data_IF_024529736958
#
_entry.id   IF_024529736958
#
_cell.length_a   1.000
_cell.length_b   1.000
_cell.length_c   1.000
_cell.angle_alpha   90.00
_cell.angle_beta   90.00
_cell.angle_gamma   90.00
#
_symmetry.space_group_name_H-M   'P 1'
#
loop_
_entity.id
_entity.type
_entity.pdbx_description
1 polymer ?
#
# COMPACT_ATOMS: atom_id res chain seq x y z
N UNK A 1 -27.15 -74.61 -92.58
CA UNK A 1 -28.81 -73.94 -93.16
C UNK A 1 -29.20 -72.84 -92.02
N UNK A 2 -29.42 -71.76 -92.87
CA UNK A 2 -30.58 -70.63 -92.27
C UNK A 2 -31.47 -70.56 -91.07
N UNK A 3 -31.24 -69.54 -90.27
CA UNK A 3 -32.09 -68.63 -89.81
C UNK A 3 -33.37 -69.10 -88.67
N UNK A 4 -34.67 -68.72 -87.90
CA UNK A 4 -34.11 -67.35 -87.82
C UNK A 4 -34.90 -66.98 -86.41
N UNK A 5 -34.52 -66.43 -85.54
CA UNK A 5 -35.20 -65.11 -84.54
C UNK A 5 -36.70 -65.26 -84.56
N UNK A 6 -37.16 -64.55 -83.68
CA UNK A 6 -36.86 -63.63 -81.94
C UNK A 6 -38.32 -63.51 -80.90
N UNK A 7 -38.32 -64.35 -80.08
CA UNK A 7 -38.40 -63.73 -78.36
C UNK A 7 -39.07 -62.55 -78.13
N UNK A 8 -40.41 -63.07 -77.51
CA UNK A 8 -41.45 -62.16 -76.98
C UNK A 8 -42.11 -62.87 -75.47
N UNK A 9 -41.86 -62.58 -74.70
CA UNK A 9 -42.59 -63.34 -73.41
C UNK A 9 -41.92 -61.92 -72.16
N UNK A 10 -43.06 -62.04 -71.48
CA UNK A 10 -43.18 -61.10 -69.78
C UNK A 10 -42.31 -61.60 -68.69
N UNK A 11 -41.09 -60.15 -68.49
CA UNK A 11 -41.00 -60.78 -66.95
C UNK A 11 -41.17 -59.16 -65.76
N UNK A 12 -42.28 -58.95 -65.08
CA UNK A 12 -42.12 -57.83 -64.33
C UNK A 12 -40.84 -57.68 -63.44
N UNK A 13 -39.78 -57.00 -63.48
CA UNK A 13 -38.67 -56.63 -62.85
C UNK A 13 -39.02 -55.17 -62.11
N UNK A 14 -39.31 -56.08 -60.18
CA UNK A 14 -39.79 -54.88 -59.51
C UNK A 14 -38.28 -54.35 -59.17
N UNK A 15 -38.36 -53.25 -59.87
CA UNK A 15 -37.04 -52.58 -59.27
C UNK A 15 -37.54 -51.95 -58.13
N UNK A 16 -36.77 -52.75 -56.85
CA UNK A 16 -36.67 -52.88 -55.29
C UNK A 16 -35.74 -51.91 -55.05
N UNK A 17 -35.46 -50.16 -55.00
CA UNK A 17 -34.75 -49.11 -55.01
C UNK A 17 -34.73 -49.41 -53.49
N UNK A 18 -33.42 -50.34 -52.97
CA UNK A 18 -32.63 -49.88 -51.87
C UNK A 18 -32.41 -48.42 -51.61
N UNK A 19 -33.36 -47.74 -51.03
CA UNK A 19 -32.79 -46.22 -50.82
C UNK A 19 -32.13 -46.75 -49.77
N UNK A 20 -30.72 -46.78 -49.36
CA UNK A 20 -29.84 -46.87 -48.10
C UNK A 20 -29.96 -45.40 -47.64
N UNK A 21 -31.09 -45.67 -46.26
CA UNK A 21 -31.08 -44.83 -45.68
C UNK A 21 -30.07 -45.32 -45.10
N UNK A 22 -29.00 -43.67 -45.47
CA UNK A 22 -28.01 -43.51 -44.28
C UNK A 22 -28.42 -43.57 -43.27
N UNK A 23 -28.55 -44.11 -41.88
CA UNK A 23 -28.91 -43.85 -40.49
C UNK A 23 -27.24 -42.94 -40.75
N UNK A 24 -27.65 -41.23 -40.53
CA UNK A 24 -26.30 -40.61 -40.03
C UNK A 24 -25.90 -40.80 -38.73
N UNK A 25 -25.03 -41.88 -38.61
CA UNK A 25 -24.58 -42.59 -37.47
C UNK A 25 -23.40 -41.53 -36.81
N UNK A 26 -24.19 -40.95 -35.55
CA UNK A 26 -22.42 -40.31 -34.75
C UNK A 26 -21.35 -40.78 -35.04
N UNK A 27 -20.09 -40.41 -34.54
CA UNK A 27 -18.58 -41.04 -34.87
C UNK A 27 -18.76 -42.29 -33.62
N UNK A 28 -17.66 -43.34 -33.87
CA UNK A 28 -17.49 -44.08 -33.47
C UNK A 28 -16.51 -43.79 -32.31
N UNK A 29 -16.72 -44.34 -31.01
CA UNK A 29 -15.56 -43.73 -29.87
C UNK A 29 -14.36 -44.17 -30.51
N UNK A 30 -14.04 -45.08 -30.75
CA UNK A 30 -12.94 -45.89 -32.25
C UNK A 30 -12.57 -44.37 -32.85
N UNK A 31 -13.45 -43.80 -33.72
CA UNK A 31 -12.92 -43.10 -34.43
C UNK A 31 -12.62 -42.33 -33.71
N UNK A 32 -13.09 -41.20 -32.89
CA UNK A 32 -12.62 -40.28 -32.00
C UNK A 32 -11.40 -40.20 -31.48
N UNK A 33 -10.94 -41.64 -30.58
CA UNK A 33 -10.03 -41.67 -30.53
C UNK A 33 -8.86 -42.31 -31.62
N UNK A 34 -9.21 -41.90 -32.70
CA UNK A 34 -7.87 -41.61 -33.68
C UNK A 34 -7.36 -40.69 -34.68
N UNK A 35 -9.03 -39.77 -34.53
CA UNK A 35 -8.66 -38.23 -34.46
C UNK A 35 -8.14 -37.48 -34.13
N UNK A 36 -8.28 -37.70 -32.26
CA UNK A 36 -7.53 -36.84 -31.43
C UNK A 36 -5.84 -37.29 -31.02
N UNK A 37 -5.30 -37.68 -31.94
CA UNK A 37 -3.76 -38.90 -32.20
C UNK A 37 -3.15 -37.61 -32.91
N UNK A 38 -3.15 -36.40 -33.26
CA UNK A 38 -2.39 -35.34 -33.76
C UNK A 38 -1.26 -35.82 -32.95
N UNK A 39 0.17 -35.49 -33.83
CA UNK A 39 1.61 -35.09 -33.66
C UNK A 39 1.39 -34.81 -32.02
N UNK A 40 2.48 -35.69 -31.31
CA UNK A 40 3.22 -35.07 -29.96
C UNK A 40 1.76 -35.70 -28.51
N UNK A 41 0.88 -36.06 -28.68
CA UNK A 41 0.11 -36.51 -28.19
C UNK A 41 0.55 -38.24 -27.17
N UNK A 42 1.08 -38.47 -26.18
CA UNK A 42 1.22 -39.52 -25.75
C UNK A 42 0.16 -40.47 -24.85
N UNK A 43 -0.21 -40.19 -24.86
CA UNK A 43 -2.03 -40.72 -24.30
C UNK A 43 -3.35 -39.91 -24.29
N UNK A 44 -3.99 -40.37 -24.85
CA UNK A 44 -5.45 -40.28 -24.86
C UNK A 44 -6.54 -41.37 -24.51
N UNK A 45 -7.81 -40.47 -23.50
CA UNK A 45 -8.75 -41.18 -23.29
C UNK A 45 -10.07 -40.59 -23.54
N UNK A 46 -11.01 -41.42 -23.59
CA UNK A 46 -12.52 -41.03 -23.43
C UNK A 46 -12.91 -40.99 -21.94
N UNK A 47 -13.40 -39.58 -21.66
CA UNK A 47 -14.24 -38.95 -20.43
C UNK A 47 -15.70 -40.25 -20.37
N UNK A 48 -15.97 -40.40 -18.98
CA UNK A 48 -17.13 -40.98 -18.99
C UNK A 48 -18.46 -40.63 -19.65
N UNK A 49 -19.71 -41.00 -20.40
CA UNK A 49 -20.63 -40.51 -21.10
C UNK A 49 -20.66 -41.04 -22.37
N UNK A 50 -21.48 -40.46 -23.44
CA UNK A 50 -21.42 -40.62 -24.85
C UNK A 50 -21.43 -39.36 -25.54
N UNK A 51 -21.28 -39.79 -27.21
CA UNK A 51 -21.28 -38.68 -28.05
C UNK A 51 -22.91 -38.13 -27.55
N UNK A 52 -22.89 -36.52 -27.82
CA UNK A 52 -23.70 -35.65 -27.29
C UNK A 52 -24.62 -34.54 -28.88
N UNK A 53 -25.47 -34.51 -29.11
CA UNK A 53 -25.69 -33.41 -30.33
C UNK A 53 -25.77 -32.44 -29.41
N UNK A 54 -25.00 -31.28 -30.06
CA UNK A 54 -25.19 -30.11 -29.78
C UNK A 54 -25.04 -28.95 -30.54
N UNK A 55 -26.53 -27.93 -30.29
CA UNK A 55 -26.58 -26.99 -31.34
C UNK A 55 -25.35 -25.68 -31.09
N UNK A 56 -24.39 -25.43 -32.20
CA UNK A 56 -24.13 -24.03 -32.07
C UNK A 56 -24.75 -22.66 -32.63
N UNK A 57 -24.95 -21.85 -31.68
CA UNK A 57 -25.47 -20.51 -32.55
C UNK A 57 -24.62 -19.74 -33.47
N UNK A 58 -23.10 -20.12 -33.04
CA UNK A 58 -22.18 -19.16 -33.62
C UNK A 58 -21.97 -19.87 -35.12
N UNK A 59 -22.24 -21.00 -35.66
CA UNK A 59 -22.35 -21.39 -36.95
C UNK A 59 -23.57 -22.54 -37.35
N UNK A 60 -24.78 -22.08 -36.52
CA UNK A 60 -26.48 -21.99 -36.94
C UNK A 60 -26.66 -23.72 -37.19
N UNK A 61 -26.15 -24.40 -36.95
CA UNK A 61 -25.67 -25.82 -37.49
C UNK A 61 -25.48 -26.91 -36.07
N UNK A 62 -25.85 -27.83 -36.32
CA UNK A 62 -25.75 -28.88 -35.06
C UNK A 62 -24.36 -29.72 -35.29
N UNK A 63 -23.73 -30.24 -34.03
CA UNK A 63 -22.63 -30.80 -33.96
C UNK A 63 -22.75 -31.86 -33.09
N UNK A 64 -21.99 -33.47 -33.33
CA UNK A 64 -21.77 -34.08 -32.35
C UNK A 64 -20.24 -33.69 -31.65
N UNK A 65 -20.53 -33.55 -29.70
CA UNK A 65 -19.45 -33.81 -29.36
C UNK A 65 -18.88 -34.68 -28.58
N UNK A 66 -17.79 -35.45 -28.40
CA UNK A 66 -17.31 -36.54 -27.41
C UNK A 66 -16.21 -36.06 -26.58
N UNK A 67 -16.66 -36.01 -25.23
CA UNK A 67 -15.61 -35.59 -23.72
C UNK A 67 -14.57 -35.99 -23.74
N UNK A 68 -12.99 -35.99 -24.15
CA UNK A 68 -12.32 -36.44 -23.84
C UNK A 68 -11.09 -35.23 -23.34
N UNK A 69 -9.80 -36.54 -23.09
CA UNK A 69 -8.49 -35.90 -22.45
C UNK A 69 -7.33 -36.33 -23.51
N UNK A 70 -6.24 -35.59 -23.75
CA UNK A 70 -4.97 -35.78 -24.50
C UNK A 70 -4.26 -35.41 -23.66
N UNK A 71 -2.87 -35.99 -23.44
CA UNK A 71 -1.84 -35.94 -22.41
C UNK A 71 -0.49 -35.61 -23.76
N UNK A 72 0.50 -34.15 -23.63
CA UNK A 72 1.50 -34.18 -24.47
C UNK A 72 2.22 -33.94 -24.03
N UNK A 73 3.71 -33.65 -24.23
CA UNK A 73 4.60 -33.13 -23.64
C UNK A 73 4.59 -31.77 -24.02
N UNK A 74 4.90 -31.00 -22.52
CA UNK A 74 4.74 -30.13 -22.27
C UNK A 74 5.57 -28.58 -23.03
N UNK A 75 6.53 -29.38 -23.67
CA UNK A 75 7.44 -28.35 -24.49
C UNK A 75 8.13 -27.76 -23.41
N UNK A 76 8.00 -28.18 -22.67
CA UNK A 76 9.12 -26.81 -21.51
C UNK A 76 10.78 -27.29 -21.25
N UNK A 77 11.95 -26.25 -21.68
CA UNK A 77 13.16 -26.96 -22.01
C UNK A 77 13.54 -27.43 -20.69
N UNK A 78 13.40 -26.40 -19.57
CA UNK A 78 13.94 -26.45 -18.19
C UNK A 78 12.76 -27.98 -17.24
N UNK A 79 11.73 -28.68 -17.61
CA UNK A 79 11.03 -29.68 -17.31
C UNK A 79 10.95 -30.39 -18.74
N UNK A 80 12.04 -31.06 -18.96
CA UNK A 80 11.77 -32.21 -20.34
C UNK A 80 10.54 -32.99 -20.49
N UNK A 81 10.53 -33.46 -18.64
CA UNK A 81 9.29 -34.29 -18.52
C UNK A 81 8.01 -33.88 -18.15
N UNK A 82 8.03 -32.75 -18.02
CA UNK A 82 6.65 -32.18 -17.90
C UNK A 82 5.68 -32.26 -19.09
N UNK A 83 4.60 -32.53 -18.14
CA UNK A 83 3.28 -33.08 -19.26
C UNK A 83 1.86 -31.82 -19.31
N UNK A 84 1.24 -31.57 -20.47
CA UNK A 84 -0.06 -30.65 -20.67
C UNK A 84 -1.02 -32.33 -20.76
N UNK A 85 -2.01 -32.21 -19.76
CA UNK A 85 -3.45 -31.86 -19.99
C UNK A 85 -3.71 -31.90 -20.56
N UNK A 86 -4.47 -32.03 -21.68
CA UNK A 86 -5.72 -31.06 -22.42
C UNK A 86 -7.11 -31.65 -22.15
N UNK A 87 -8.02 -31.42 -21.88
CA UNK A 87 -9.58 -32.12 -21.78
C UNK A 87 -10.60 -31.19 -22.18
N UNK A 88 -11.52 -31.51 -23.36
CA UNK A 88 -12.54 -30.73 -23.97
C UNK A 88 -12.86 -31.95 -24.57
N UNK A 89 -13.82 -31.26 -25.34
CA UNK A 89 -14.75 -31.91 -26.47
C UNK A 89 -13.79 -32.19 -28.29
N UNK A 90 -13.58 -33.61 -28.31
CA UNK A 90 -13.67 -34.01 -29.63
C UNK A 90 -15.19 -33.29 -30.74
N UNK A 91 -14.80 -32.40 -31.63
CA UNK A 91 -16.40 -31.89 -31.81
C UNK A 91 -16.60 -32.78 -33.85
N UNK A 92 -17.61 -33.17 -34.22
CA UNK A 92 -17.86 -33.48 -35.70
C UNK A 92 -19.17 -32.70 -36.56
N UNK A 93 -18.82 -32.35 -37.05
CA UNK A 93 -20.45 -31.90 -37.69
C UNK A 93 -21.01 -32.90 -37.80
N UNK A 94 -22.16 -32.29 -37.63
CA UNK A 94 -23.53 -33.60 -37.52
C UNK A 94 -24.04 -34.00 -38.98
N UNK A 95 -23.68 -33.50 -40.02
CA UNK A 95 -24.23 -33.86 -41.40
C UNK A 95 -23.04 -35.10 -42.16
N UNK A 96 -21.81 -34.40 -41.97
CA UNK A 96 -20.83 -35.34 -42.85
C UNK A 96 -20.16 -36.09 -41.76
N UNK A 97 -20.22 -35.60 -40.48
CA UNK A 97 -19.37 -36.64 -39.24
C UNK A 97 -17.82 -36.64 -39.72
N UNK A 98 -17.61 -35.34 -40.30
CA UNK A 98 -15.41 -35.20 -40.33
C UNK A 98 -15.51 -34.68 -39.13
N UNK A 99 -14.28 -34.61 -38.18
CA UNK A 99 -13.49 -34.12 -37.63
C UNK A 99 -13.47 -33.00 -38.02
N UNK A 100 -13.94 -31.83 -37.11
CA UNK A 100 -13.55 -30.42 -37.21
C UNK A 100 -12.49 -29.86 -36.30
N UNK A 101 -12.94 -29.86 -35.10
CA UNK A 101 -11.87 -29.50 -33.87
C UNK A 101 -11.50 -29.65 -32.29
N UNK A 102 -10.93 -29.68 -31.99
CA UNK A 102 -11.02 -29.51 -30.41
C UNK A 102 -11.15 -28.80 -29.57
N UNK A 103 -12.44 -28.62 -29.06
CA UNK A 103 -13.06 -27.57 -28.00
C UNK A 103 -12.06 -27.59 -26.65
N UNK A 104 -11.20 -26.75 -26.46
CA UNK A 104 -10.41 -27.20 -25.22
C UNK A 104 -11.45 -26.42 -23.91
N UNK A 105 -10.99 -27.00 -23.15
CA UNK A 105 -11.88 -26.64 -21.97
C UNK A 105 -11.00 -26.28 -20.63
N UNK A 106 -10.48 -26.54 -20.24
CA UNK A 106 -8.95 -26.72 -19.00
C UNK A 106 -7.52 -26.90 -19.69
N UNK A 107 -6.78 -26.98 -19.30
CA UNK A 107 -5.54 -27.28 -19.60
C UNK A 107 -4.83 -27.33 -18.22
N UNK A 108 -3.98 -28.34 -18.37
CA UNK A 108 -3.33 -28.70 -16.40
C UNK A 108 -1.92 -29.39 -16.94
N UNK A 109 -1.06 -28.64 -16.81
CA UNK A 109 0.49 -28.87 -16.90
C UNK A 109 0.88 -29.76 -15.40
N UNK A 110 1.63 -31.02 -15.60
CA UNK A 110 2.46 -31.58 -14.58
C UNK A 110 3.53 -31.77 -14.83
N UNK A 111 4.73 -32.00 -13.97
CA UNK A 111 5.71 -32.09 -13.99
C UNK A 111 6.90 -31.10 -13.78
N UNK A 112 5.89 -30.38 -13.37
CA UNK A 112 6.57 -28.66 -13.13
C UNK A 112 6.77 -28.68 -11.65
N UNK A 113 7.88 -28.62 -10.62
CA UNK A 113 7.60 -28.68 -9.02
C UNK A 113 6.82 -27.18 -8.63
N UNK A 114 6.04 -27.41 -8.17
CA UNK A 114 4.84 -26.65 -7.68
C UNK A 114 5.90 -26.24 -5.97
N UNK A 115 5.61 -24.74 -5.90
CA UNK A 115 6.30 -24.24 -4.65
C UNK A 115 5.10 -25.03 -3.55
N UNK A 116 5.63 -25.50 -2.29
CA UNK A 116 5.46 -25.95 -1.22
C UNK A 116 4.00 -25.23 -0.56
N UNK A 117 3.43 -25.89 0.38
CA UNK A 117 2.30 -25.33 1.06
C UNK A 117 3.08 -24.13 1.46
N UNK A 118 4.11 -24.08 2.63
CA UNK A 118 4.68 -23.11 3.28
C UNK A 118 4.91 -21.66 2.43
N UNK A 119 5.61 -22.11 0.82
CA UNK A 119 5.78 -21.14 0.58
C UNK A 119 4.56 -19.99 -0.29
N UNK A 120 3.69 -21.02 -0.79
CA UNK A 120 2.69 -20.25 -1.16
C UNK A 120 1.29 -19.75 0.05
N UNK A 121 1.51 -20.09 1.27
CA UNK A 121 1.21 -19.59 2.46
C UNK A 121 1.67 -18.15 2.87
N UNK A 122 3.50 -18.40 2.27
CA UNK A 122 4.26 -17.13 3.01
C UNK A 122 4.03 -15.79 1.75
N UNK A 123 3.83 -16.34 0.16
CA UNK A 123 3.27 -15.60 -0.68
C UNK A 123 2.31 -14.93 -0.61
N UNK A 124 1.07 -15.32 -0.22
CA UNK A 124 -0.18 -14.67 0.14
C UNK A 124 -0.28 -14.19 1.39
N UNK A 125 0.30 -14.59 2.36
CA UNK A 125 0.48 -13.60 3.56
C UNK A 125 1.13 -12.17 3.31
N UNK A 126 2.16 -12.09 2.60
CA UNK A 126 3.16 -11.06 2.05
C UNK A 126 2.11 -10.02 0.94
N UNK A 127 1.28 -10.80 0.69
CA UNK A 127 0.45 -10.18 0.09
C UNK A 127 -1.41 -9.88 0.20
N UNK A 128 -1.85 -9.77 1.22
CA UNK A 128 -3.17 -10.07 1.86
C UNK A 128 -4.34 -9.46 1.44
N UNK A 129 -3.85 -8.39 0.24
CA UNK A 129 -4.51 -7.01 -0.10
C UNK A 129 -4.63 -7.85 -1.52
N UNK A 130 -3.51 -8.17 -1.94
CA UNK A 130 -3.93 -8.64 -3.54
C UNK A 130 -5.27 -10.04 -3.31
N UNK A 131 -4.44 -10.72 -2.35
CA UNK A 131 -5.07 -12.33 -2.25
C UNK A 131 -7.17 -11.53 -2.13
N UNK A 132 -7.51 -10.90 -0.97
CA UNK A 132 -8.55 -10.76 -0.76
C UNK A 132 -9.18 -9.56 -1.55
N UNK A 133 -8.45 -8.40 -2.38
CA UNK A 133 -8.61 -7.38 -2.76
C UNK A 133 -8.87 -6.05 -1.70
N UNK A 134 -8.59 -4.86 -2.54
CA UNK A 134 -8.76 -3.58 -1.50
C UNK A 134 -9.82 -3.55 -0.28
N UNK A 135 -11.04 -3.79 -1.30
CA UNK A 135 -12.50 -3.08 -0.43
C UNK A 135 -11.99 -4.36 1.09
N UNK A 136 -12.07 -5.61 0.73
CA UNK A 136 -12.46 -6.83 1.76
C UNK A 136 -10.70 -5.89 3.05
N UNK A 137 -9.78 -6.25 2.28
CA UNK A 137 -8.67 -6.35 3.16
C UNK A 137 -8.92 -4.75 4.04
N UNK A 138 -9.57 -3.75 3.91
CA UNK A 138 -9.96 -2.61 4.71
C UNK A 138 -10.82 -2.68 5.01
N UNK A 139 -11.57 -3.67 5.28
CA UNK A 139 -12.97 -3.60 5.96
C UNK A 139 -12.62 -4.37 6.91
N UNK A 140 -12.23 -5.70 6.70
CA UNK A 140 -11.85 -6.90 7.81
C UNK A 140 -11.54 -6.31 8.84
N UNK A 141 -12.44 -6.54 9.77
CA UNK A 141 -11.79 -6.22 11.43
C UNK A 141 -10.88 -7.21 12.08
N UNK A 142 -9.64 -6.71 12.38
CA UNK A 142 -8.93 -7.41 13.18
C UNK A 142 -8.06 -8.08 12.64
N UNK A 143 -8.02 -9.56 12.49
CA UNK A 143 -6.90 -10.49 11.69
C UNK A 143 -8.11 -11.70 11.38
N UNK A 144 -7.53 -12.20 10.85
CA UNK A 144 -8.21 -13.31 9.81
C UNK A 144 -8.46 -14.11 11.00
N UNK A 145 -9.49 -15.15 11.11
CA UNK A 145 -10.00 -16.18 11.45
C UNK A 145 -8.73 -17.38 11.00
N UNK A 146 -9.09 -17.27 10.13
CA UNK A 146 -7.92 -18.43 9.00
C UNK A 146 -7.94 -18.19 7.87
N UNK A 147 -6.49 -18.51 7.35
CA UNK A 147 -6.51 -18.42 5.42
C UNK A 147 -5.35 -20.26 5.60
N UNK A 148 -6.27 -20.94 4.41
CA UNK A 148 -5.86 -22.37 4.43
C UNK A 148 -6.42 -22.57 2.75
N UNK A 149 -5.44 -23.98 2.34
CA UNK A 149 -5.80 -24.69 1.65
C UNK A 149 -7.60 -25.75 2.29
N UNK A 150 -8.09 -25.24 1.52
CA UNK A 150 -9.06 -26.52 0.85
C UNK A 150 -8.72 -27.84 1.32
N UNK A 151 -9.41 -28.56 2.50
CA UNK A 151 -8.78 -30.11 2.33
C UNK A 151 -9.16 -30.61 0.99
N UNK A 152 -8.05 -31.83 0.50
CA UNK A 152 -7.78 -32.29 -0.81
C UNK A 152 -7.74 -31.49 -1.67
N UNK A 153 -7.02 -30.09 -1.59
CA UNK A 153 -7.01 -29.24 -2.86
C UNK A 153 -5.26 -28.76 -2.56
N UNK A 154 -5.22 -27.87 -3.96
CA UNK A 154 -3.51 -27.85 -4.25
C UNK A 154 -3.56 -27.23 -5.10
N UNK A 155 -2.15 -26.57 -5.23
CA UNK A 155 -1.94 -25.65 -6.44
C UNK A 155 -1.91 -26.27 -7.83
N UNK A 156 -2.41 -25.65 -8.84
CA UNK A 156 -2.43 -26.61 -10.08
C UNK A 156 -2.07 -25.24 -10.98
N UNK A 157 -1.10 -26.57 -11.47
CA UNK A 157 -0.57 -24.99 -13.57
C UNK A 157 -1.26 -24.65 -14.17
N UNK A 158 -1.63 -23.90 -14.41
CA UNK A 158 -2.43 -23.84 -15.82
C UNK A 158 -1.66 -23.09 -16.60
N UNK A 159 -0.26 -22.73 -16.75
CA UNK A 159 1.01 -22.46 -17.84
C UNK A 159 2.04 -22.64 -16.88
N UNK A 160 2.97 -22.98 -17.70
CA UNK A 160 4.30 -22.57 -16.98
C UNK A 160 4.80 -21.41 -16.54
N UNK A 161 3.70 -20.49 -15.90
CA UNK A 161 4.22 -19.26 -15.58
C UNK A 161 3.01 -18.64 -14.39
N UNK A 162 1.96 -19.69 -14.81
CA UNK A 162 0.64 -19.53 -14.08
C UNK A 162 0.30 -20.36 -13.38
N UNK A 163 0.37 -19.89 -11.53
CA UNK A 163 -0.50 -20.80 -10.91
C UNK A 163 -1.67 -20.47 -9.99
N UNK A 164 -2.62 -21.87 -10.26
CA UNK A 164 -3.95 -21.18 -9.44
C UNK A 164 -4.04 -22.12 -8.08
N UNK A 165 -4.17 -21.11 -7.22
CA UNK A 165 -4.59 -21.63 -5.77
C UNK A 165 -5.68 -21.60 -5.14
N UNK A 166 -6.68 -22.93 -5.02
CA UNK A 166 -7.50 -22.38 -3.84
C UNK A 166 -7.60 -22.34 -2.21
N UNK A 167 -8.33 -21.69 -1.67
CA UNK A 167 -7.87 -20.89 -0.48
C UNK A 167 -9.20 -20.71 -0.24
N UNK A 168 -9.41 -21.16 1.51
CA UNK A 168 -10.63 -20.62 2.16
C UNK A 168 -9.63 -19.83 3.25
N UNK A 169 -10.95 -18.79 3.21
CA UNK A 169 -10.51 -17.61 4.23
C UNK A 169 -11.82 -17.37 5.01
N UNK A 170 -11.42 -17.32 6.41
CA UNK A 170 -12.77 -16.34 7.35
C UNK A 170 -12.42 -15.51 7.83
N UNK A 171 -13.45 -14.07 8.20
CA UNK A 171 -13.23 -12.97 8.98
C UNK A 171 -14.19 -12.25 9.26
N UNK A 172 -13.97 -11.30 9.81
CA UNK A 172 -15.12 -10.40 10.54
C UNK A 172 -15.14 -9.08 9.42
N UNK A 173 -16.30 -8.67 9.11
CA UNK A 173 -16.33 -7.29 8.16
C UNK A 173 -17.01 -6.63 8.64
N UNK A 174 -16.68 -4.99 8.45
CA UNK A 174 -17.66 -4.04 8.58
C UNK A 174 -18.47 -3.76 7.56
N UNK A 175 -19.90 -3.88 7.14
CA UNK A 175 -20.76 -3.80 6.40
C UNK A 175 -21.39 -2.50 6.15
N UNK A 176 -21.26 -1.72 7.36
CA UNK A 176 -21.91 -0.30 7.91
C UNK A 176 -21.76 0.07 8.35
N UNK A 177 -22.62 1.37 9.35
CA UNK A 177 -21.54 2.44 10.37
C UNK A 177 -21.51 1.58 11.84
N UNK A 178 -22.94 0.37 11.99
CA UNK A 178 -22.63 -0.06 13.10
C UNK A 178 -23.20 -1.37 13.57
N UNK A 179 -22.05 -2.12 11.86
CA UNK A 179 -22.27 -3.59 12.26
C UNK A 179 -21.57 -4.15 11.69
N UNK A 180 -20.66 -5.75 12.07
CA UNK A 180 -20.25 -6.08 11.07
C UNK A 180 -20.79 -7.84 10.72
N UNK A 181 -20.43 -8.77 9.67
CA UNK A 181 -20.74 -9.61 9.60
C UNK A 181 -19.58 -10.84 9.18
N UNK A 182 -19.99 -11.45 9.62
CA UNK A 182 -18.51 -12.79 9.90
C UNK A 182 -18.53 -13.61 8.37
N UNK A 183 -17.51 -13.74 7.70
CA UNK A 183 -17.63 -14.44 6.21
C UNK A 183 -16.45 -15.87 6.36
N UNK A 184 -17.28 -16.51 5.76
CA UNK A 184 -16.20 -17.72 4.99
C UNK A 184 -16.42 -17.75 3.66
N UNK A 185 -15.22 -17.63 2.84
CA UNK A 185 -14.95 -17.30 1.39
C UNK A 185 -13.99 -18.30 0.70
N UNK A 186 -14.28 -18.90 -0.50
CA UNK A 186 -13.46 -20.07 -0.79
C UNK A 186 -13.15 -19.12 -2.25
N UNK A 187 -11.65 -18.96 -2.23
CA UNK A 187 -11.14 -17.99 -3.56
C UNK A 187 -10.27 -18.88 -4.32
N UNK A 188 -9.87 -18.39 -5.51
CA UNK A 188 -9.10 -19.26 -6.43
C UNK A 188 -7.67 -17.75 -6.56
N UNK A 189 -6.99 -17.84 -5.82
CA UNK A 189 -5.62 -17.05 -5.78
C UNK A 189 -4.67 -17.48 -7.32
N UNK A 190 -4.67 -16.55 -8.58
CA UNK A 190 -3.82 -16.47 -9.48
C UNK A 190 -2.40 -15.97 -9.22
N UNK A 191 -1.32 -16.55 -9.29
CA UNK A 191 -0.32 -16.18 -9.40
C UNK A 191 0.29 -16.20 -10.78
N UNK A 192 1.39 -14.93 -10.98
CA UNK A 192 1.65 -14.95 -12.28
C UNK A 192 3.41 -14.53 -12.19
N UNK A 193 4.12 -15.17 -13.21
CA UNK A 193 5.25 -14.88 -13.52
C UNK A 193 5.92 -14.15 -15.16
N UNK A 194 7.25 -13.89 -15.65
CA UNK A 194 7.38 -13.22 -16.67
C UNK A 194 7.64 -14.54 -17.52
N UNK A 195 8.76 -15.34 -16.67
CA UNK A 195 9.16 -16.55 -17.29
C UNK A 195 9.45 -17.56 -16.11
N UNK A 196 9.76 -18.82 -16.50
CA UNK A 196 9.76 -20.07 -15.51
C UNK A 196 10.34 -19.82 -14.50
N UNK A 197 11.39 -18.86 -14.42
CA UNK A 197 12.35 -18.24 -13.20
C UNK A 197 12.89 -17.40 -12.44
N UNK A 198 11.50 -16.65 -13.27
CA UNK A 198 11.44 -15.44 -12.48
C UNK A 198 10.69 -14.86 -11.40
N UNK A 199 10.94 -13.81 -10.57
CA UNK A 199 10.06 -14.12 -9.31
C UNK A 199 8.70 -13.92 -9.66
N UNK A 200 7.85 -14.25 -8.57
CA UNK A 200 6.18 -13.83 -8.90
C UNK A 200 5.69 -12.69 -8.80
N UNK A 201 5.16 -12.14 -9.33
CA UNK A 201 4.74 -10.84 -9.63
C UNK A 201 3.75 -10.10 -8.33
N UNK A 202 4.19 -9.19 -7.63
CA UNK A 202 3.09 -8.74 -6.58
C UNK A 202 1.52 -8.70 -7.06
N UNK A 203 1.33 -8.49 -7.82
CA UNK A 203 -0.14 -8.38 -8.47
C UNK A 203 -0.34 -9.94 -8.95
N UNK A 204 -1.63 -10.25 -7.77
CA UNK A 204 -2.14 -11.54 -7.83
C UNK A 204 -3.79 -11.66 -7.91
N UNK A 205 -4.57 -12.28 -8.98
CA UNK A 205 -5.65 -12.06 -9.09
C UNK A 205 -6.84 -12.84 -7.87
N UNK A 206 -7.49 -12.49 -7.87
CA UNK A 206 -8.53 -13.58 -6.64
C UNK A 206 -10.01 -13.72 -7.72
N UNK A 207 -10.57 -14.96 -7.90
CA UNK A 207 -11.79 -15.07 -7.95
C UNK A 207 -12.60 -15.64 -7.32
N UNK A 208 -13.68 -15.20 -6.85
CA UNK A 208 -14.77 -15.60 -5.44
C UNK A 208 -15.18 -16.82 -5.94
N UNK A 209 -15.25 -17.62 -5.47
CA UNK A 209 -16.51 -18.89 -5.99
C UNK A 209 -17.36 -19.36 -5.06
N UNK A 210 -17.35 -18.64 -4.14
CA UNK A 210 -18.21 -19.18 -2.64
C UNK A 210 -18.28 -17.71 -1.63
N UNK A 211 -19.24 -17.62 -1.06
CA UNK A 211 -19.50 -17.34 0.16
C UNK A 211 -20.42 -17.35 1.03
N UNK A 212 -19.79 -17.75 2.12
CA UNK A 212 -21.05 -17.73 2.73
C UNK A 212 -20.76 -17.09 4.01
N UNK A 213 -21.90 -16.21 4.67
CA UNK A 213 -22.06 -15.44 5.98
C UNK A 213 -23.02 -15.75 6.70
N UNK A 214 -22.58 -15.33 7.97
CA UNK A 214 -23.11 -15.65 9.50
C UNK A 214 -23.73 -14.54 10.01
N UNK A 215 -23.97 -14.38 10.85
CA UNK A 215 -25.01 -13.99 11.55
C UNK A 215 -24.12 -11.77 12.00
N UNK A 216 -25.15 -10.95 11.59
CA UNK A 216 -24.65 -9.62 12.18
C UNK A 216 -24.37 -9.45 13.13
N UNK A 217 -23.51 -9.13 13.16
CA UNK A 217 -23.04 -8.38 14.69
C UNK A 217 -23.19 -6.74 15.51
N UNK A 218 -24.21 -6.13 15.71
CA UNK A 218 -24.41 -4.71 16.42
C UNK A 218 -22.57 -4.31 17.63
N UNK A 219 -23.08 -3.08 16.85
CA UNK A 219 -21.75 -2.26 17.52
C UNK A 219 -22.44 -0.45 17.80
N UNK A 220 -21.91 0.30 19.00
CA UNK A 220 -21.93 1.19 19.04
C UNK A 220 -21.29 2.23 17.81
N UNK A 221 -21.88 2.93 17.13
CA UNK A 221 -20.35 3.38 15.79
C UNK A 221 -19.43 3.62 16.34
N UNK A 222 -19.03 4.74 17.51
CA UNK A 222 -17.89 5.18 17.89
C UNK A 222 -16.83 4.01 18.15
N UNK A 223 -17.85 2.71 18.93
CA UNK A 223 -16.71 1.64 18.89
C UNK A 223 -16.45 0.74 17.42
N UNK A 224 -17.38 0.77 16.29
CA UNK A 224 -17.07 -0.01 15.33
C UNK A 224 -15.99 0.58 14.38
N UNK A 225 -16.18 2.02 14.84
CA UNK A 225 -15.35 2.99 13.94
C UNK A 225 -13.50 3.13 14.69
N UNK A 226 -13.17 2.76 15.74
CA UNK A 226 -12.34 2.15 16.46
C UNK A 226 -11.62 1.16 16.36
N UNK A 227 -11.98 0.24 16.14
CA UNK A 227 -11.63 -1.10 15.54
C UNK A 227 -11.22 -1.22 14.96
N UNK A 228 -9.51 -1.57 14.59
CA UNK A 228 -8.32 -1.63 13.69
C UNK A 228 -9.23 -2.62 12.78
N UNK A 229 -8.50 -2.16 11.49
CA UNK A 229 -8.69 -3.30 10.24
C UNK A 229 -7.23 -3.74 9.96
N UNK A 230 -7.42 -5.05 8.99
CA UNK A 230 -6.90 -5.66 8.98
C UNK A 230 -5.73 -4.42 7.51
N UNK A 231 -5.99 -3.44 7.32
CA UNK A 231 -5.56 -2.80 6.61
C UNK A 231 -4.69 -1.66 6.95
N UNK A 232 -5.53 -1.39 8.28
CA UNK A 232 -5.07 -0.02 9.38
C UNK A 232 -3.62 -0.75 9.96
N UNK A 233 -3.64 -2.44 10.21
CA UNK A 233 -2.86 -3.21 11.10
C UNK A 233 -1.44 -2.82 10.19
N UNK A 234 -1.86 -3.75 8.88
CA UNK A 234 -0.88 -3.33 8.02
C UNK A 234 -0.48 -2.20 7.60
N UNK A 235 -1.06 -1.26 7.73
CA UNK A 235 -0.38 0.67 7.54
C UNK A 235 0.51 0.64 8.69
N UNK A 236 0.01 0.38 9.89
CA UNK A 236 0.73 0.26 11.09
C UNK A 236 2.14 -0.44 10.80
N UNK A 237 2.43 -1.20 10.91
CA UNK A 237 3.32 -2.23 10.42
C UNK A 237 4.39 -1.74 9.67
N UNK A 238 3.76 -1.16 8.53
CA UNK A 238 4.76 -0.34 7.66
C UNK A 238 5.10 0.93 7.88
N UNK A 239 4.48 1.69 8.25
CA UNK A 239 4.66 2.93 9.41
C UNK A 239 5.75 2.74 10.61
N UNK A 240 5.43 1.97 11.21
CA UNK A 240 6.54 1.03 12.16
C UNK A 240 7.57 0.64 12.14
N UNK A 241 7.62 0.10 10.86
CA UNK A 241 9.01 -0.90 9.94
C UNK A 241 9.55 1.04 9.00
N UNK A 242 8.94 1.39 8.62
CA UNK A 242 9.72 3.09 8.19
C UNK A 242 10.17 3.90 9.43
N UNK A 243 9.57 3.74 10.24
CA UNK A 243 10.26 4.51 11.58
C UNK A 243 11.74 3.78 12.25
N UNK A 244 11.39 2.43 12.06
CA UNK A 244 12.60 1.62 12.48
C UNK A 244 13.79 1.84 11.69
N UNK A 245 13.54 1.66 10.59
CA UNK A 245 14.92 2.31 9.47
C UNK A 245 15.36 4.04 9.40
N UNK A 246 14.65 4.80 10.24
CA UNK A 246 15.37 6.09 10.54
C UNK A 246 16.64 6.13 11.71
N UNK A 247 17.35 6.62 11.43
CA UNK A 247 18.62 6.95 11.70
C UNK A 247 17.84 7.18 13.69
N UNK A 248 18.64 6.64 14.67
CA UNK A 248 18.24 6.71 15.84
C UNK A 248 18.46 8.43 16.70
N UNK A 249 17.16 8.90 17.21
CA UNK A 249 17.97 10.33 17.84
C UNK A 249 17.13 10.06 18.95
N UNK A 250 18.33 10.87 20.07
CA UNK A 250 17.52 10.67 21.59
C UNK A 250 17.43 11.91 21.86
N UNK A 251 15.69 11.83 21.91
CA UNK A 251 14.86 12.91 22.47
C UNK A 251 15.10 13.09 24.01
N UNK A 252 15.91 14.07 24.58
CA UNK A 252 15.67 14.35 26.19
C UNK A 252 13.98 15.07 26.61
N UNK A 253 13.69 14.02 27.97
CA UNK A 253 12.87 14.56 28.41
C UNK A 253 12.93 16.14 28.80
N UNK A 254 12.01 17.38 27.98
CA UNK A 254 12.20 18.19 27.97
C UNK A 254 11.55 18.97 29.04
N UNK A 255 11.91 19.74 30.20
CA UNK A 255 10.42 20.33 31.63
C UNK A 255 10.17 21.22 30.88
N UNK A 256 10.57 22.34 29.57
CA UNK A 256 9.98 23.25 29.02
C UNK A 256 9.96 23.47 27.94
N UNK A 257 8.88 24.03 27.30
CA UNK A 257 8.83 24.76 25.81
C UNK A 257 10.02 25.16 25.01
N UNK A 258 10.68 25.94 25.87
CA UNK A 258 11.68 26.80 25.31
C UNK A 258 12.97 25.73 25.59
N UNK A 259 12.78 25.05 26.42
CA UNK A 259 13.76 23.47 25.93
C UNK A 259 13.71 22.72 24.83
N UNK A 260 12.37 22.64 24.85
CA UNK A 260 11.94 21.73 23.47
C UNK A 260 12.27 22.57 22.53
N UNK A 261 12.19 23.82 22.02
CA UNK A 261 11.97 24.77 21.21
C UNK A 261 13.88 24.82 20.58
N UNK A 262 14.53 25.25 22.06
CA UNK A 262 16.25 25.12 21.67
C UNK A 262 16.92 23.65 20.87
N UNK A 263 15.97 22.71 21.56
CA UNK A 263 16.81 21.65 20.66
C UNK A 263 15.78 21.47 19.47
N UNK A 264 15.03 21.72 19.74
CA UNK A 264 14.46 21.70 18.02
C UNK A 264 15.07 22.90 16.93
N UNK A 265 15.72 24.23 17.13
CA UNK A 265 16.58 24.85 16.29
C UNK A 265 17.83 23.91 16.37
N UNK A 266 18.05 23.54 17.22
CA UNK A 266 19.77 22.85 16.97
C UNK A 266 19.66 21.40 15.76
N UNK A 267 18.69 20.88 15.98
CA UNK A 267 17.72 19.71 15.05
C UNK A 267 18.01 20.43 13.20
N UNK A 268 16.68 21.49 13.49
CA UNK A 268 16.30 22.02 11.95
C UNK A 268 17.62 22.63 11.34
N UNK A 269 18.80 22.94 12.12
CA UNK A 269 19.97 23.81 11.85
C UNK A 269 21.02 22.90 11.03
N UNK A 270 21.39 21.53 11.85
CA UNK A 270 22.07 20.73 11.92
C UNK A 270 22.01 19.58 11.08
N UNK A 271 20.90 18.98 11.39
CA UNK A 271 20.41 17.29 11.41
C UNK A 271 20.53 17.09 9.71
N UNK A 272 20.92 15.95 9.33
CA UNK A 272 20.24 15.38 7.99
C UNK A 272 18.99 14.96 7.97
N UNK A 273 18.21 14.38 6.73
CA UNK A 273 16.91 14.60 6.19
C UNK A 273 16.40 13.46 7.56
N UNK A 274 17.66 12.19 7.75
CA UNK A 274 16.90 11.24 8.30
C UNK A 274 16.49 11.50 9.35
N UNK A 275 17.56 12.62 10.50
CA UNK A 275 17.49 12.58 11.34
C UNK A 275 16.80 13.62 11.97
N UNK A 276 15.81 15.01 10.91
CA UNK A 276 14.99 15.30 10.99
C UNK A 276 14.00 15.11 11.47
N UNK A 277 13.78 13.57 10.22
CA UNK A 277 12.47 12.51 10.27
C UNK A 277 12.57 12.12 11.74
N UNK A 278 13.42 11.63 12.23
CA UNK A 278 13.49 10.59 13.14
C UNK A 278 12.96 11.39 14.63
N UNK A 279 13.34 12.56 14.54
CA UNK A 279 13.26 13.97 15.76
C UNK A 279 11.64 14.03 15.65
N UNK A 280 11.01 14.43 14.49
CA UNK A 280 9.68 14.85 14.13
C UNK A 280 8.94 14.08 14.77
N UNK A 281 9.17 12.71 13.89
CA UNK A 281 8.17 11.38 14.53
C UNK A 281 8.25 11.26 15.99
N UNK A 282 9.40 11.73 16.84
CA UNK A 282 9.23 11.57 18.40
C UNK A 282 8.43 12.77 18.94
N UNK A 283 8.26 13.99 18.57
CA UNK A 283 7.57 14.95 19.13
C UNK A 283 6.83 15.35 18.74
N UNK A 284 5.72 14.72 17.38
CA UNK A 284 4.84 15.48 16.84
C UNK A 284 4.06 15.25 18.16
N UNK A 285 2.31 15.96 18.21
CA UNK A 285 1.07 15.64 18.72
C UNK A 285 0.09 14.35 18.04
N UNK A 286 -0.49 14.21 19.21
CA UNK A 286 -1.58 12.91 18.59
C UNK A 286 -2.01 13.46 17.42
N UNK A 287 -2.56 14.54 16.82
CA UNK A 287 -3.52 15.14 15.69
C UNK A 287 -2.67 14.86 14.66
N UNK A 288 -1.29 14.52 14.44
CA UNK A 288 -1.14 14.39 13.36
C UNK A 288 -0.77 13.27 12.84
N UNK A 289 -1.08 11.93 13.77
CA UNK A 289 -1.21 10.79 13.06
C UNK A 289 -2.74 9.92 12.81
N UNK A 290 -3.01 8.74 12.90
CA UNK A 290 -4.65 8.44 12.50
C UNK A 290 -4.88 8.14 13.62
N UNK A 291 -5.82 8.18 13.42
CA UNK A 291 -6.62 8.00 15.14
C UNK A 291 -6.30 6.52 15.86
N UNK A 292 -5.93 6.75 16.83
CA UNK A 292 -5.18 4.96 17.40
C UNK A 292 -3.91 5.08 16.87
N UNK A 293 -3.55 5.52 16.46
CA UNK A 293 -2.01 4.97 15.89
C UNK A 293 -0.96 6.11 16.47
N UNK A 294 0.38 5.79 16.53
CA UNK A 294 1.52 6.17 17.39
C UNK A 294 2.39 6.25 15.86
N UNK A 295 2.36 5.85 14.86
CA UNK A 295 3.77 6.25 14.43
C UNK A 295 3.14 6.30 12.23
N UNK A 296 1.97 6.22 12.28
CA UNK A 296 1.05 6.40 10.99
C UNK A 296 0.67 7.71 10.78
N UNK A 297 1.23 8.94 10.22
CA UNK A 297 0.81 10.11 9.74
C UNK A 297 0.02 9.91 9.05
N UNK A 298 -1.07 11.36 9.24
CA UNK A 298 -2.11 11.85 8.13
C UNK A 298 -1.52 11.71 7.20
N UNK A 299 -1.86 11.82 5.79
CA UNK A 299 -1.46 12.22 4.55
C UNK A 299 -1.25 14.04 4.64
N UNK A 300 -2.12 14.63 5.65
CA UNK A 300 -1.58 16.25 5.69
C UNK A 300 -0.08 16.38 6.34
N UNK A 301 0.30 15.45 7.10
CA UNK A 301 0.95 15.62 7.88
C UNK A 301 2.16 15.09 6.91
N UNK A 302 2.39 13.85 6.04
CA UNK A 302 3.66 13.47 5.56
C UNK A 302 3.51 14.65 4.43
N UNK A 303 2.65 15.43 3.81
CA UNK A 303 3.39 16.31 3.42
C UNK A 303 3.72 17.52 3.83
N UNK A 304 3.55 17.60 5.14
CA UNK A 304 3.62 19.16 6.25
C UNK A 304 5.39 18.70 5.95
N UNK A 305 5.41 17.89 6.73
CA UNK A 305 6.76 16.66 6.82
C UNK A 305 7.85 16.98 6.03
N UNK A 306 7.74 16.52 4.42
CA UNK A 306 8.19 16.54 3.74
C UNK A 306 8.69 18.40 2.95
N UNK A 307 7.16 19.29 3.18
CA UNK A 307 8.11 20.77 3.08
C UNK A 307 8.45 21.04 4.44
N UNK A 308 8.97 20.69 5.28
CA UNK A 308 9.87 21.05 6.48
C UNK A 308 11.29 20.91 5.87
N UNK A 309 11.54 19.13 5.54
CA UNK A 309 12.92 18.65 4.73
C UNK A 309 13.30 19.56 3.81
N UNK A 310 12.16 19.69 2.82
CA UNK A 310 12.57 20.50 1.88
C UNK A 310 13.58 22.09 2.23
N UNK A 311 12.91 22.33 3.30
CA UNK A 311 13.22 24.09 3.85
C UNK A 311 14.71 23.44 4.37
N UNK A 312 15.12 22.66 5.51
CA UNK A 312 15.98 22.10 5.84
C UNK A 312 16.96 21.70 5.46
N UNK A 313 16.95 21.32 4.03
CA UNK A 313 18.12 20.21 4.22
C UNK A 313 18.50 20.20 2.11
N UNK A 314 17.08 20.69 1.24
CA UNK A 314 17.33 20.82 -0.34
C UNK A 314 17.21 22.14 -0.74
N UNK A 315 17.22 23.67 0.34
CA UNK A 315 17.00 24.65 -0.44
C UNK A 315 18.50 25.20 -0.44
N UNK A 316 18.08 26.18 -1.61
CA UNK A 316 19.78 26.71 -1.79
C UNK A 316 20.27 27.42 -1.01
N UNK A 317 19.61 28.00 -0.11
CA UNK A 317 20.11 28.64 1.17
C UNK A 317 19.01 27.95 2.50
N UNK A 318 19.50 26.79 3.32
CA UNK A 318 18.63 26.08 3.85
C UNK A 318 18.03 26.86 5.16
N UNK A 319 17.23 26.48 6.18
CA UNK A 319 16.88 26.92 7.24
C UNK A 319 17.98 26.83 8.09
N UNK A 320 19.14 26.24 8.34
CA UNK A 320 20.23 26.55 8.99
C UNK A 320 21.27 27.89 8.96
N UNK A 321 21.46 28.06 7.17
CA UNK A 321 22.05 29.31 7.29
C UNK A 321 21.34 30.47 7.36
N UNK A 322 20.22 30.49 7.20
CA UNK A 322 19.51 31.62 7.35
C UNK A 322 18.63 31.90 8.99
N UNK A 323 18.75 31.27 9.96
CA UNK A 323 18.63 31.24 11.51
C UNK A 323 19.73 31.64 12.16
N UNK A 324 20.00 32.04 13.35
CA UNK A 324 20.95 31.43 14.32
C UNK A 324 21.02 30.67 15.25
N UNK A 325 22.23 30.58 15.89
CA UNK A 325 22.07 29.13 16.66
C UNK A 325 20.84 29.57 17.61
N UNK A 326 20.73 30.20 18.18
CA UNK A 326 20.11 31.09 18.74
C UNK A 326 19.42 31.86 18.57
N UNK A 327 18.18 31.94 17.42
CA UNK A 327 17.47 33.22 16.66
C UNK A 327 16.95 34.20 17.90
N UNK A 328 16.59 35.03 17.30
CA UNK A 328 16.04 35.99 18.23
C UNK A 328 14.59 35.26 18.25
N UNK A 329 14.02 35.92 19.55
CA UNK A 329 12.45 35.67 19.72
C UNK A 329 11.64 36.86 19.30
N UNK A 330 10.60 37.17 18.15
CA UNK A 330 9.86 37.88 17.68
C UNK A 330 8.67 37.90 18.41
N UNK A 331 8.06 36.79 18.96
CA UNK A 331 7.06 36.53 19.69
C UNK A 331 7.19 35.34 20.59
N UNK A 332 6.47 35.54 21.48
CA UNK A 332 6.49 34.29 22.49
C UNK A 332 5.18 34.35 23.36
N UNK A 333 4.16 33.37 23.20
CA UNK A 333 3.25 33.13 23.88
C UNK A 333 2.60 32.25 24.13
N UNK A 334 2.21 31.30 25.06
CA UNK A 334 1.50 30.48 25.38
C UNK A 334 1.85 29.07 24.98
N UNK A 335 3.32 29.35 24.67
CA UNK A 335 4.00 27.49 23.60
C UNK A 335 3.79 27.95 22.44
N UNK A 336 3.97 29.38 21.57
CA UNK A 336 3.68 29.49 20.44
C UNK A 336 5.06 30.38 20.79
N UNK A 337 6.02 29.85 19.98
CA UNK A 337 7.26 30.89 19.22
C UNK A 337 7.24 30.90 17.91
N UNK A 338 7.55 32.32 17.90
CA UNK A 338 8.36 33.43 16.51
C UNK A 338 9.70 33.53 16.59
N UNK A 339 10.32 32.52 15.65
CA UNK A 339 11.89 33.24 15.72
C UNK A 339 12.08 33.97 14.56
N UNK A 340 13.03 35.02 14.59
CA UNK A 340 13.27 35.70 13.41
C UNK A 340 14.61 35.10 12.87
N UNK A 341 14.57 35.43 11.45
CA UNK A 341 15.47 34.77 10.72
C UNK A 341 16.96 35.78 11.10
N UNK A 342 17.96 35.89 10.53
CA UNK A 342 19.26 36.65 10.95
C UNK A 342 19.30 37.74 10.39
N UNK A 343 18.19 38.54 9.71
CA UNK A 343 18.35 39.89 9.41
C UNK A 343 16.56 40.16 10.13
N UNK A 344 16.26 39.86 10.51
CA UNK A 344 14.70 40.04 11.26
C UNK A 344 13.77 40.37 10.56
N UNK A 345 13.60 39.64 9.43
CA UNK A 345 12.60 40.14 7.96
C UNK A 345 11.21 38.70 7.93
N UNK A 346 11.91 37.93 8.14
CA UNK A 346 10.74 36.73 7.85
C UNK A 346 10.93 35.89 9.45
N UNK A 347 10.00 35.24 9.63
CA UNK A 347 9.92 34.21 11.30
C UNK A 347 9.06 33.36 11.04
N UNK A 348 9.94 32.12 11.30
CA UNK A 348 9.55 30.57 11.50
C UNK A 348 8.68 31.01 12.67
N UNK A 349 7.60 29.41 12.60
CA UNK A 349 6.60 29.81 13.48
C UNK A 349 6.47 28.19 14.46
N UNK A 350 6.39 28.09 15.72
CA UNK A 350 6.83 27.03 16.00
C UNK A 350 5.54 26.47 17.73
N UNK A 351 4.13 25.96 17.37
CA UNK A 351 3.84 25.68 18.85
C UNK A 351 3.87 24.56 19.39
N UNK A 352 3.98 24.79 20.59
CA UNK A 352 3.92 23.09 21.69
C UNK A 352 2.82 23.54 22.38
N UNK A 353 2.49 22.19 22.33
CA UNK A 353 1.49 21.60 23.52
C UNK A 353 1.77 20.89 24.65
N UNK A 354 1.21 20.76 26.32
CA UNK A 354 1.48 19.68 26.94
C UNK A 354 0.87 18.41 26.20
N UNK A 355 1.71 17.36 25.92
CA UNK A 355 1.26 15.94 25.86
C UNK A 355 0.82 15.47 26.88
N UNK A 356 -0.20 14.70 26.16
CA UNK A 356 -1.09 13.40 27.31
C UNK A 356 -0.88 14.18 28.75
N UNK A 357 -2.07 14.95 29.09
CA UNK A 357 -2.36 15.19 30.64
C UNK A 357 -3.11 14.59 31.49
N UNK A 358 -2.38 14.11 32.63
CA UNK A 358 -3.46 13.71 33.67
C UNK A 358 -4.56 14.57 34.63
N UNK A 359 -5.00 14.60 34.94
CA UNK A 359 -5.89 16.10 35.46
C UNK A 359 -5.85 15.61 36.82
N UNK A 360 -5.21 16.73 37.83
CA UNK A 360 -4.91 16.56 39.34
C UNK A 360 -5.94 17.54 40.12
N UNK A 361 -6.96 17.82 40.33
CA UNK A 361 -7.26 18.89 41.06
C UNK A 361 -7.78 19.65 40.04
N UNK A 362 -8.47 19.27 38.76
CA UNK A 362 -8.90 20.22 38.01
C UNK A 362 -8.27 21.16 36.89
N UNK A 363 -6.37 20.88 37.09
CA UNK A 363 -5.56 21.00 36.74
C UNK A 363 -4.80 20.09 35.77
N UNK A 364 -4.32 20.48 34.26
CA UNK A 364 -4.08 19.28 33.82
C UNK A 364 -2.72 19.57 34.24
N UNK A 365 -1.69 17.80 34.95
CA UNK A 365 -0.67 17.87 35.26
C UNK A 365 0.24 16.68 34.94
N UNK A 366 1.27 17.16 33.78
CA UNK A 366 2.00 15.65 33.43
C UNK A 366 2.14 16.30 32.08
N UNK A 367 3.21 15.68 31.04
CA UNK A 367 3.07 15.51 29.75
C UNK A 367 4.51 16.02 29.44
N UNK A 368 5.44 15.27 28.58
CA UNK A 368 6.51 16.03 27.82
C UNK A 368 5.95 17.33 26.49
N UNK A 369 6.67 18.26 26.18
CA UNK A 369 6.15 19.05 25.36
C UNK A 369 5.87 18.16 24.37
N UNK A 370 4.98 18.35 23.41
CA UNK A 370 4.48 18.12 21.86
C UNK A 370 4.42 18.85 20.64
N UNK A 371 4.59 18.70 19.54
CA UNK A 371 5.02 19.84 18.71
C UNK A 371 3.67 19.67 17.89
N UNK A 372 2.31 20.58 17.86
CA UNK A 372 1.27 20.68 17.57
C UNK A 372 1.21 21.65 15.99
N UNK A 373 2.28 22.32 15.91
CA UNK A 373 2.60 23.28 15.00
C UNK A 373 4.05 23.59 14.62
N UNK A 374 4.41 23.84 13.16
CA UNK A 374 5.49 24.51 13.10
C UNK A 374 5.59 25.21 11.71
N UNK A 375 5.72 26.43 11.29
CA UNK A 375 6.03 26.96 9.62
C UNK A 375 7.39 27.20 9.75
N UNK A 376 8.20 26.65 8.87
CA UNK A 376 9.74 26.84 8.72
C UNK A 376 9.29 28.07 7.48
N UNK A 377 9.71 29.40 7.80
CA UNK A 377 10.02 30.39 6.56
C UNK A 377 11.44 30.49 5.96
N UNK A 378 11.90 30.50 5.00
CA UNK A 378 13.14 30.96 3.99
C UNK A 378 12.96 31.92 2.97
N UNK A 379 13.85 32.92 3.13
CA UNK A 379 14.24 33.25 1.31
C UNK A 379 14.55 32.18 0.42
N UNK A 380 14.00 32.45 -1.05
CA UNK A 380 14.20 31.66 -1.83
C UNK A 380 14.63 32.23 -3.12
N UNK A 381 14.29 33.59 -2.86
CA UNK A 381 14.91 34.39 -4.43
C UNK A 381 16.35 34.54 -4.25
N UNK A 382 16.90 34.95 -5.52
CA UNK A 382 18.40 34.59 -5.53
C UNK A 382 18.83 36.27 -4.83
N UNK A 383 18.40 37.15 -5.12
CA UNK A 383 18.69 38.53 -4.67
C UNK A 383 18.65 38.31 -2.96
N UNK A 384 17.29 37.69 -2.25
CA UNK A 384 17.61 37.64 -0.85
C UNK A 384 18.65 36.87 -0.12
N UNK A 385 19.06 35.75 -0.86
CA UNK A 385 19.84 34.67 -0.76
C UNK A 385 21.24 35.60 -1.31
N UNK A 386 21.62 36.19 -2.08
CA UNK A 386 22.90 37.05 -2.39
C UNK A 386 23.16 38.27 -1.06
N UNK A 387 21.91 39.22 -0.90
CA UNK A 387 22.01 39.61 0.45
C UNK A 387 22.00 39.27 1.46
N UNK A 388 21.54 37.93 1.98
CA UNK A 388 22.06 37.04 3.08
C UNK A 388 23.57 36.57 3.32
N UNK A 389 24.29 36.40 2.02
CA UNK A 389 25.34 36.03 2.17
C UNK A 389 26.59 36.93 2.20
N UNK A 390 25.91 38.80 1.63
CA UNK A 390 26.96 39.73 2.02
C UNK A 390 27.63 40.19 3.15
N UNK A 391 26.63 39.43 4.12
CA UNK A 391 27.00 39.84 5.60
C UNK A 391 28.43 39.26 6.12
N UNK A 392 29.10 39.40 6.52
CA UNK A 392 30.18 38.90 7.44
C UNK A 392 30.05 37.85 8.49
N UNK A 393 30.59 36.52 8.21
CA UNK A 393 29.73 35.15 9.29
C UNK A 393 30.10 36.07 10.86
N UNK A 394 29.08 35.63 11.76
CA UNK A 394 28.98 36.22 12.73
C UNK A 394 28.49 37.86 13.21
N UNK A 395 28.21 38.50 12.30
CA UNK A 395 28.00 39.94 12.35
C UNK A 395 26.39 39.80 12.59
N UNK A 396 25.53 38.88 12.15
CA UNK A 396 24.18 39.17 12.46
C UNK A 396 23.30 38.20 12.98
N UNK A 397 24.58 37.00 13.93
CA UNK A 397 24.41 36.34 14.78
C UNK A 397 24.85 36.80 16.28
N UNK A 398 24.41 37.72 16.80
CA UNK A 398 24.83 37.94 18.05
C UNK A 398 24.33 37.06 19.15
N UNK A 399 25.64 36.67 19.86
CA UNK A 399 25.54 35.95 21.34
C UNK A 399 24.86 36.72 22.45
N UNK A 400 23.52 36.89 22.51
CA UNK A 400 22.49 37.74 22.89
C UNK A 400 23.02 36.48 24.35
N UNK A 401 24.09 36.48 25.29
CA UNK A 401 24.40 36.42 26.51
C UNK A 401 25.14 37.33 27.70
N UNK A 402 23.97 37.16 28.78
CA UNK A 402 23.67 37.69 30.04
C UNK A 402 23.76 38.64 30.73
N UNK A 403 22.69 39.72 30.69
CA UNK A 403 22.68 40.13 32.57
C UNK A 403 21.67 40.51 32.25
N UNK A 404 20.44 39.98 32.82
CA UNK A 404 19.08 40.99 33.48
C UNK A 404 19.44 41.57 34.50
N UNK A 405 19.49 42.73 34.24
CA UNK A 405 19.73 43.95 35.40
C UNK A 405 17.90 43.98 35.38
N UNK A 406 17.29 43.71 36.77
CA UNK A 406 16.75 43.84 37.49
C UNK A 406 16.65 45.42 37.34
N UNK A 407 15.32 45.93 37.22
CA UNK A 407 15.16 47.64 37.27
C UNK A 407 13.80 47.33 38.58
N UNK A 408 14.69 47.37 39.60
CA UNK A 408 13.52 47.76 41.04
C UNK A 408 13.89 49.11 40.29
N UNK A 409 12.32 49.70 40.87
CA UNK A 409 12.11 51.36 41.31
C UNK A 409 10.93 51.73 40.64
N UNK A 410 9.87 51.78 41.21
CA UNK A 410 8.52 52.44 40.85
C UNK A 410 8.53 53.99 41.48
N UNK A 411 7.93 55.10 41.16
CA UNK A 411 7.21 55.90 42.17
C UNK A 411 6.80 56.95 41.16
N UNK A 412 5.41 56.50 40.69
CA UNK A 412 4.47 58.23 40.44
C UNK A 412 5.04 59.73 41.17
N UNK A 413 5.01 60.31 39.73
CA UNK A 413 4.16 61.69 40.34
C UNK A 413 4.78 62.28 38.82
N UNK A 414 3.56 63.00 38.80
CA UNK A 414 2.69 63.90 37.90
C UNK A 414 3.60 64.94 37.03
N UNK A 415 3.93 65.12 35.69
CA UNK A 415 4.41 66.36 34.66
C UNK A 415 3.30 67.11 34.60
N UNK A 416 3.11 68.68 35.38
CA UNK A 416 3.07 69.59 34.95
C UNK A 416 4.40 70.41 34.18
N UNK A 417 4.38 71.44 33.40
CA UNK A 417 5.01 71.45 32.70
C UNK A 417 5.87 72.61 33.02
N UNK A 418 7.13 72.89 32.97
CA UNK A 418 7.59 74.70 32.08
C UNK A 418 8.96 74.18 31.44
N UNK A 419 9.03 74.51 30.22
CA UNK A 419 10.22 75.69 30.10
C UNK A 419 11.65 75.58 30.12
N UNK A 420 12.31 75.53 29.03
CA UNK A 420 13.39 76.02 27.91
C UNK A 420 14.37 76.47 28.95
N UNK A 421 15.79 76.62 28.06
CA UNK A 421 16.84 76.71 27.96
C UNK A 421 18.43 76.51 28.39
N UNK A 422 18.96 76.64 28.15
CA UNK A 422 20.74 76.63 28.49
C UNK A 422 21.50 75.70 28.33
N UNK A 423 22.17 74.97 27.20
CA UNK A 423 23.43 74.56 27.39
C UNK A 423 24.52 75.12 28.22
N UNK A 424 25.19 73.90 28.70
CA UNK A 424 26.96 73.80 28.49
C UNK A 424 27.66 72.61 29.05
N UNK A 425 28.18 71.73 28.17
CA UNK A 425 29.54 71.14 28.39
C UNK A 425 30.37 71.68 29.36
N UNK A 426 31.23 70.24 29.85
CA UNK A 426 32.16 70.02 30.97
C UNK A 426 32.18 70.14 32.52
N UNK A 427 31.96 69.02 33.16
CA UNK A 427 33.32 68.46 33.85
C UNK A 427 33.31 67.48 34.13
N UNK A 428 34.50 66.79 33.69
CA UNK A 428 35.03 65.64 34.23
C UNK A 428 35.53 65.47 35.05
N UNK A 429 35.17 64.75 36.07
CA UNK A 429 36.27 63.82 37.28
C UNK A 429 37.08 64.65 38.20
N UNK A 430 36.27 64.41 39.25
CA UNK A 430 37.64 64.30 40.70
C UNK A 430 36.76 64.02 42.27
N UNK A 431 37.62 63.34 42.55
CA UNK A 431 37.19 62.55 44.12
C UNK A 431 37.37 61.02 44.44
N UNK A 432 38.34 60.44 44.25
CA UNK A 432 38.67 59.94 45.36
C UNK A 432 37.94 59.09 46.50
N UNK A 433 38.61 58.24 46.41
CA UNK A 433 38.94 57.39 47.54
C UNK A 433 38.59 57.83 48.96
N UNK A 434 37.69 57.16 49.78
CA UNK A 434 38.23 57.08 51.25
C UNK A 434 37.56 55.57 51.88
N UNK A 435 38.39 54.91 52.55
CA UNK A 435 37.81 53.89 53.54
C UNK A 435 37.42 52.44 52.96
N UNK A 436 38.34 51.43 52.71
CA UNK A 436 39.31 51.07 53.89
C UNK A 436 38.41 50.16 55.04
N UNK A 437 38.34 48.81 55.12
CA UNK A 437 39.00 48.21 56.13
C UNK A 437 36.91 48.01 57.28
N UNK A 438 37.27 46.62 57.80
CA UNK A 438 37.06 45.03 57.95
C UNK A 438 36.31 44.65 58.14
N UNK A 439 35.95 43.15 58.42
CA UNK A 439 37.00 42.27 58.24
C UNK A 439 36.66 41.56 56.71
#
# INVERSE_FOLDING_TARGET
MNSAFRSLLMSGIAILILFQTRAMAQPSDAQVLKDISWPGVVKKELRPGTIKKVWSNANDQYYWDRACVVWRNAGIPEYPNAMLEVGGFARYSYVTNTYQDFLTTYNTYTGIPAPNNDEIMAMMKGNLKGVLGEYKFNNIVGQLHYLRFPENSGPTWDSPTHLTVPVEVAYERKEGPTWTTVYSDRLRVHFYRETINSPWKDEVMNEELESTHGQRKEYAEWELKKMPTLGSLAAEQQAQAAVDALPAVSVPAFKTDREAMQYTVDILRTADEGRIRAYLMQVLAPGWFVEGSTTQLIPQAKGWMESIIQVCCKSRMNWGEQYCVRPAEKEYHNGEFSLWNKVKDKASRFVWVQGGTTWKNGQQVGGSPKLSAIEVYIHTNENDIARLRSYEPGYLCKEEGGEGKEATGGATSGGAQQQSTGGSLLNKGKGLLNKLTTP
#
